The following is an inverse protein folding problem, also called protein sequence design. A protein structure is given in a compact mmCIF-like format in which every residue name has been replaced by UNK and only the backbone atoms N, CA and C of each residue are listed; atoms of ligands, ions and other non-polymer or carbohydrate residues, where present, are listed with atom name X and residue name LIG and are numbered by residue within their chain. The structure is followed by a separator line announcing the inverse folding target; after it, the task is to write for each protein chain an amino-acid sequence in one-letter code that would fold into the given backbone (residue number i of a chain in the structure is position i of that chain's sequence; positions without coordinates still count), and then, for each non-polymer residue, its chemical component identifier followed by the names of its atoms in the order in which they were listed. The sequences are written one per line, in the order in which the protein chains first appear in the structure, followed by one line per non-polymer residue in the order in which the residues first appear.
data_IF_151086944442
#
_entry.id   IF_151086944442
#
_cell.length_a   1.000
_cell.length_b   1.000
_cell.length_c   1.000
_cell.angle_alpha   90.00
_cell.angle_beta   90.00
_cell.angle_gamma   90.00
#
_symmetry.space_group_name_H-M   'P 1'
#
loop_
_entity.id
_entity.type
_entity.pdbx_description
1 polymer ?
#
# COMPACT_ATOMS: atom_id res chain seq x y z
N UNK A 1 22.26 -57.00 12.52
CA UNK A 1 22.19 -55.35 12.81
C UNK A 1 22.77 -54.61 11.38
N UNK A 2 22.48 -53.86 10.97
CA UNK A 2 23.03 -52.84 9.97
C UNK A 2 22.26 -52.88 8.78
N UNK A 3 20.97 -52.03 8.55
CA UNK A 3 20.44 -51.98 7.21
C UNK A 3 19.36 -50.92 7.53
N UNK A 4 19.14 -49.54 8.61
CA UNK A 4 18.05 -49.12 8.82
C UNK A 4 18.18 -47.75 8.53
N UNK A 5 19.36 -47.17 7.67
CA UNK A 5 20.03 -46.14 7.74
C UNK A 5 20.13 -45.26 6.31
N UNK A 6 19.17 -45.67 5.47
CA UNK A 6 18.82 -44.84 4.38
C UNK A 6 17.38 -44.01 4.09
N UNK A 7 16.52 -44.35 5.16
CA UNK A 7 15.43 -43.37 5.31
C UNK A 7 15.07 -42.16 5.34
N UNK A 8 16.41 -41.70 5.95
CA UNK A 8 16.50 -40.44 6.71
C UNK A 8 16.50 -39.23 5.59
N UNK A 9 16.21 -39.61 4.73
CA UNK A 9 16.83 -38.75 3.40
C UNK A 9 15.70 -38.00 2.71
N UNK A 10 14.57 -38.69 3.19
CA UNK A 10 12.67 -38.31 2.30
C UNK A 10 12.16 -36.93 3.08
N UNK A 11 12.93 -36.64 4.45
CA UNK A 11 12.00 -35.66 5.41
C UNK A 11 12.90 -34.61 5.58
N UNK A 12 13.37 -33.37 4.46
CA UNK A 12 14.17 -32.84 4.23
C UNK A 12 13.78 -31.34 3.29
N UNK A 13 12.75 -31.94 2.78
CA UNK A 13 12.61 -30.41 1.88
C UNK A 13 11.84 -29.45 3.14
N UNK A 14 13.03 -28.56 4.03
CA UNK A 14 12.45 -27.39 3.95
C UNK A 14 11.99 -26.16 2.96
N UNK A 15 10.85 -26.35 2.72
CA UNK A 15 9.67 -25.69 1.65
C UNK A 15 9.70 -24.16 2.64
N UNK A 16 11.19 -23.53 2.67
CA UNK A 16 11.45 -22.14 2.88
C UNK A 16 10.02 -21.08 2.08
N UNK A 17 8.95 -20.99 2.45
CA UNK A 17 8.43 -20.14 2.01
C UNK A 17 8.78 -18.91 2.31
N UNK A 18 9.30 -18.52 1.05
CA UNK A 18 9.72 -17.18 0.54
C UNK A 18 8.27 -16.41 0.66
N UNK A 19 7.74 -16.19 1.95
CA UNK A 19 6.63 -15.19 1.86
C UNK A 19 7.13 -13.47 1.36
N UNK A 20 6.91 -13.27 0.29
CA UNK A 20 7.03 -11.60 -0.35
C UNK A 20 5.81 -11.07 0.43
N UNK A 21 6.00 -10.57 1.72
CA UNK A 21 5.38 -9.86 2.82
C UNK A 21 5.53 -8.46 2.15
N UNK A 22 4.33 -8.05 2.18
CA UNK A 22 4.15 -6.55 1.26
C UNK A 22 4.94 -5.41 2.27
N UNK A 23 4.99 -4.48 2.35
CA UNK A 23 5.75 -3.81 3.63
C UNK A 23 4.79 -2.82 3.75
N UNK A 24 3.77 -3.05 3.16
CA UNK A 24 2.55 -2.11 3.52
C UNK A 24 1.13 -3.08 3.57
N UNK A 25 0.78 -3.69 4.35
CA UNK A 25 -0.40 -4.41 4.07
C UNK A 25 -1.61 -3.62 4.25
N UNK A 26 -2.78 -3.41 3.30
CA UNK A 26 -3.84 -2.97 3.72
C UNK A 26 -4.82 -4.06 4.65
N UNK A 27 -4.65 -3.18 5.80
CA UNK A 27 -5.99 -3.75 6.97
C UNK A 27 -6.77 -3.14 7.21
N UNK A 28 -8.29 -4.05 7.76
CA UNK A 28 -8.84 -3.40 8.30
C UNK A 28 -9.37 -4.09 9.76
N UNK A 29 -9.40 -2.98 10.43
CA UNK A 29 -9.71 -2.78 11.79
C UNK A 29 -10.66 -1.88 12.07
N UNK A 30 -12.01 -2.30 13.28
CA UNK A 30 -13.05 -2.05 13.83
C UNK A 30 -13.76 -1.07 12.11
N UNK A 31 -13.74 -2.15 11.40
CA UNK A 31 -14.15 -1.45 9.93
C UNK A 31 -13.86 -0.89 9.00
N UNK A 32 -12.66 -0.09 9.99
CA UNK A 32 -11.83 1.06 8.79
C UNK A 32 -10.89 0.58 8.28
N UNK A 33 -10.89 0.42 6.46
CA UNK A 33 -9.34 0.37 6.08
C UNK A 33 -8.14 1.13 6.42
N UNK A 34 -7.09 0.60 6.62
CA UNK A 34 -5.46 1.58 7.10
C UNK A 34 -4.80 0.62 6.63
N UNK A 35 -3.85 1.46 6.21
CA UNK A 35 -2.76 1.32 5.18
C UNK A 35 -3.35 1.36 3.82
N UNK A 36 -3.81 2.36 3.55
CA UNK A 36 -4.28 2.78 2.06
C UNK A 36 -3.16 3.71 1.93
N UNK A 37 -2.41 3.17 0.70
CA UNK A 37 -1.59 4.37 0.24
C UNK A 37 -2.25 4.95 -1.01
N UNK A 38 -1.81 6.10 -1.14
CA UNK A 38 -2.16 6.80 -2.65
C UNK A 38 -0.69 7.56 -3.24
N UNK A 39 0.07 6.72 -4.67
CA UNK A 39 0.95 7.17 -4.62
C UNK A 39 1.28 8.36 -5.62
N UNK A 40 1.48 9.69 -5.76
CA UNK A 40 1.78 10.51 -6.57
C UNK A 40 3.17 9.94 -7.62
N UNK A 41 2.85 10.54 -8.95
CA UNK A 41 3.93 9.44 -10.14
C UNK A 41 4.98 10.78 -9.64
N UNK A 42 6.09 10.57 -10.21
CA UNK A 42 7.45 11.31 -10.48
C UNK A 42 7.15 11.91 -11.57
N UNK A 43 6.46 11.76 -12.46
CA UNK A 43 5.83 12.70 -13.77
C UNK A 43 5.42 13.61 -13.41
N UNK A 44 4.84 13.93 -12.74
CA UNK A 44 3.82 15.13 -12.45
C UNK A 44 4.53 15.67 -11.44
N UNK A 45 5.25 17.26 -12.27
CA UNK A 45 5.88 18.22 -11.17
C UNK A 45 4.79 18.74 -10.51
N UNK A 46 5.51 19.58 -9.29
CA UNK A 46 4.69 20.28 -7.75
C UNK A 46 4.67 21.37 -8.41
N UNK A 47 5.15 22.09 -9.16
CA UNK A 47 4.74 23.61 -9.91
C UNK A 47 3.36 23.40 -10.57
N UNK A 48 3.27 22.62 -11.24
CA UNK A 48 1.99 22.33 -12.10
C UNK A 48 1.12 21.69 -11.28
N UNK A 49 0.95 20.97 -9.89
CA UNK A 49 0.08 20.71 -9.56
C UNK A 49 -0.25 21.07 -8.53
N UNK A 50 0.51 21.73 -7.70
CA UNK A 50 0.96 22.88 -6.36
C UNK A 50 0.45 21.89 -5.40
N UNK A 51 0.39 22.59 -4.04
CA UNK A 51 0.06 22.18 -2.86
C UNK A 51 -1.67 22.02 -2.98
N UNK A 52 -2.62 22.28 -3.93
CA UNK A 52 -3.80 22.08 -4.17
C UNK A 52 -4.00 20.64 -4.50
N UNK A 53 -2.97 19.66 -5.18
CA UNK A 53 -3.09 18.62 -5.32
C UNK A 53 -3.63 17.84 -4.11
N UNK A 54 -2.42 17.80 -3.30
CA UNK A 54 -2.48 17.63 -2.06
C UNK A 54 -4.00 17.58 -1.49
N UNK A 55 -4.09 18.39 -1.36
CA UNK A 55 -5.73 18.98 -0.76
C UNK A 55 -7.10 18.53 -1.45
N UNK A 56 -6.91 18.01 -2.86
CA UNK A 56 -7.92 17.78 -3.44
C UNK A 56 -7.71 16.73 -3.30
N UNK A 57 -6.69 15.53 -3.50
CA UNK A 57 -6.57 14.84 -3.30
C UNK A 57 -6.75 14.03 -1.63
N UNK A 58 -6.73 14.92 -0.88
CA UNK A 58 -7.27 14.59 0.63
C UNK A 58 -9.22 14.35 0.99
N UNK A 59 -9.18 15.36 0.11
CA UNK A 59 -11.09 15.90 0.14
C UNK A 59 -11.97 14.65 -0.92
N UNK A 60 -10.57 14.04 -1.82
CA UNK A 60 -11.35 13.41 -2.57
C UNK A 60 -11.63 11.87 -1.94
N UNK A 61 -10.13 11.26 -0.90
CA UNK A 61 -10.50 10.36 -0.05
C UNK A 61 -11.32 10.35 1.08
N UNK A 62 -11.75 11.53 1.64
CA UNK A 62 -12.58 12.05 2.65
C UNK A 62 -14.04 11.78 1.90
N UNK A 63 -14.46 12.14 0.56
CA UNK A 63 -15.27 11.98 0.32
C UNK A 63 -16.10 10.45 -0.20
N UNK A 64 -14.70 10.00 -0.57
CA UNK A 64 -15.00 8.38 -1.28
C UNK A 64 -15.00 7.70 0.43
N UNK A 65 -14.39 7.91 1.39
CA UNK A 65 -14.47 7.31 2.98
C UNK A 65 -16.24 7.38 3.31
N UNK A 66 -16.95 8.65 3.10
CA UNK A 66 -18.48 8.86 3.17
C UNK A 66 -18.94 8.25 2.24
N UNK A 67 -18.74 7.93 1.13
CA UNK A 67 -19.59 7.19 0.05
C UNK A 67 -19.50 6.00 0.25
N UNK A 68 -18.19 4.86 0.84
CA UNK A 68 -18.32 3.67 1.14
C UNK A 68 -19.28 3.62 2.28
N UNK A 69 -19.24 4.55 3.75
CA UNK A 69 -19.64 4.66 4.93
C UNK A 69 -21.54 4.46 4.32
N UNK A 70 -21.47 4.91 3.69
CA UNK A 70 -23.22 5.12 3.03
C UNK A 70 -23.75 3.82 2.40
N UNK A 71 -22.57 3.49 1.32
CA UNK A 71 -22.98 2.29 0.18
C UNK A 71 -23.31 1.17 0.84
N UNK A 72 -22.33 1.08 2.70
CA UNK A 72 -21.72 -0.39 2.90
C UNK A 72 -22.89 -0.17 3.95
N UNK A 73 -23.87 0.66 4.58
CA UNK A 73 -25.29 1.25 5.82
C UNK A 73 -24.41 0.91 6.89
N UNK A 74 -23.30 2.15 6.68
CA UNK A 74 -22.47 2.47 7.84
C UNK A 74 -21.57 1.29 8.32
N UNK A 75 -21.17 0.68 7.49
CA UNK A 75 -19.88 -0.82 8.19
C UNK A 75 -18.33 0.10 7.67
N UNK A 76 -18.14 -0.22 6.28
CA UNK A 76 -17.11 0.44 6.01
C UNK A 76 -16.30 1.98 5.94
N UNK A 77 -15.13 2.17 5.81
CA UNK A 77 -14.68 3.51 5.66
C UNK A 77 -13.44 3.31 5.64
N UNK A 78 -12.67 4.39 5.13
CA UNK A 78 -11.11 4.68 4.92
C UNK A 78 -10.61 5.27 6.28
N UNK A 79 -9.91 4.51 7.25
CA UNK A 79 -9.54 5.23 8.59
C UNK A 79 -8.33 5.45 8.90
N UNK A 80 -7.29 4.98 7.72
CA UNK A 80 -5.99 5.62 7.40
C UNK A 80 -5.59 5.74 5.98
N UNK A 81 -5.14 6.69 5.65
CA UNK A 81 -4.75 7.01 4.22
C UNK A 81 -3.47 7.51 4.24
N UNK A 82 -2.35 7.10 3.35
CA UNK A 82 -0.83 7.66 2.99
C UNK A 82 -1.03 8.09 1.79
N UNK A 83 -0.51 9.36 1.24
CA UNK A 83 -0.19 9.91 0.42
C UNK A 83 1.46 10.03 0.32
N UNK A 84 1.95 9.10 -0.31
CA UNK A 84 3.47 9.20 -1.05
C UNK A 84 3.72 10.40 -2.03
N UNK A 85 4.23 10.94 -2.03
CA UNK A 85 4.97 12.26 -2.40
C UNK A 85 5.99 11.61 -3.44
N UNK A 86 6.37 11.82 -5.07
CA UNK A 86 7.99 12.42 -5.46
C UNK A 86 8.73 12.63 -4.58
N UNK A 87 9.43 11.54 -5.07
CA UNK A 87 11.05 12.40 -4.15
C UNK A 87 11.54 13.53 -5.07
N UNK A 88 11.34 13.85 -6.20
CA UNK A 88 11.62 15.09 -7.17
C UNK A 88 10.90 15.94 -6.50
N UNK A 89 9.96 16.00 -5.37
CA UNK A 89 9.12 17.47 -5.19
C UNK A 89 9.76 18.50 -4.38
N UNK A 90 10.19 19.37 -4.62
CA UNK A 90 10.46 20.46 -3.38
C UNK A 90 9.95 20.64 -2.22
N UNK A 91 10.96 20.29 -0.86
CA UNK A 91 10.32 20.36 0.07
C UNK A 91 9.97 18.67 0.70
N UNK A 92 10.44 17.81 0.03
CA UNK A 92 9.81 16.33 0.25
C UNK A 92 10.72 15.92 1.65
N UNK A 93 11.63 15.83 1.73
CA UNK A 93 12.09 16.20 3.17
C UNK A 93 11.94 16.51 4.24
N UNK A 94 10.47 17.50 4.21
CA UNK A 94 9.93 17.91 5.42
C UNK A 94 8.71 17.07 5.78
N UNK A 95 8.41 15.79 5.11
CA UNK A 95 7.69 14.53 5.66
C UNK A 95 8.34 13.18 5.95
N UNK A 96 7.90 12.41 6.42
CA UNK A 96 8.42 11.15 6.30
C UNK A 96 8.63 10.27 5.43
N UNK A 97 9.95 10.03 5.04
CA UNK A 97 10.40 9.40 4.16
C UNK A 97 9.35 7.81 3.96
N UNK A 98 9.00 7.39 3.08
CA UNK A 98 8.35 6.22 2.81
C UNK A 98 9.03 4.90 2.70
N UNK A 99 8.46 4.26 3.20
CA UNK A 99 8.88 2.63 2.82
C UNK A 99 8.95 2.33 1.63
N UNK A 100 9.72 1.66 1.19
CA UNK A 100 9.91 1.41 -0.63
C UNK A 100 8.68 0.56 -1.38
N UNK A 101 8.01 1.63 -1.79
CA UNK A 101 6.63 0.95 -2.23
C UNK A 101 6.77 0.87 -4.40
N UNK A 102 6.78 -0.17 -4.85
CA UNK A 102 7.07 -0.30 -6.00
C UNK A 102 5.52 0.03 -6.78
N UNK A 103 5.00 1.17 -7.44
CA UNK A 103 4.13 0.86 -8.13
C UNK A 103 4.64 1.60 -9.68
N UNK A 104 4.00 0.97 -10.81
CA UNK A 104 4.55 1.10 -12.01
C UNK A 104 2.69 1.81 -12.32
N UNK A 105 2.57 3.12 -13.52
CA UNK A 105 1.83 3.64 -14.07
C UNK A 105 1.34 2.67 -14.69
N UNK A 106 0.67 1.74 -14.21
CA UNK A 106 -0.37 1.08 -15.18
C UNK A 106 -1.48 2.02 -15.79
N UNK A 107 -1.21 1.96 -17.45
CA UNK A 107 -2.58 2.94 -17.81
C UNK A 107 -3.61 1.32 -18.39
N UNK A 108 -4.22 0.95 -17.17
CA UNK A 108 -5.38 -0.07 -17.52
C UNK A 108 -6.62 0.86 -18.20
N UNK A 109 -6.82 1.41 -19.62
CA UNK A 109 -7.88 1.88 -20.12
C UNK A 109 -8.36 0.71 -20.16
N UNK A 110 -10.31 0.47 -19.77
CA UNK A 110 -11.52 -0.77 -20.10
C UNK A 110 -11.55 -0.05 -21.88
#
# INVERSE_FOLDING_TARGET
MCRLWLVAILTGTSYATVALESEFPVTIKDNGYRNVLVAISSTIDQDEAGDALIEDIKNAMTELSKAMKRATRERLYLAEVTILLPKTWPGADKYQEGTLEKYEVGVSCA
#
